data_IF_769235495869
#
_entry.id   IF_769235495869
#
_cell.length_a   1.000
_cell.length_b   1.000
_cell.length_c   1.000
_cell.angle_alpha   90.00
_cell.angle_beta   90.00
_cell.angle_gamma   90.00
#
_symmetry.space_group_name_H-M   'P 1'
#
loop_
_entity.id
_entity.type
_entity.pdbx_description
1 polymer ?
#
# COMPACT_ATOMS: atom_id res chain seq x y z
N UNK A 1 1.01 -19.54 9.46
CA UNK A 1 1.12 -18.95 8.84
C UNK A 1 2.60 -18.41 8.58
N UNK A 2 3.90 -19.51 8.60
CA UNK A 2 5.10 -18.78 9.08
C UNK A 2 5.70 -18.31 7.58
N UNK A 3 4.88 -17.17 6.98
CA UNK A 3 5.52 -15.98 5.98
C UNK A 3 6.26 -15.32 6.49
N UNK A 4 7.63 -15.19 6.51
CA UNK A 4 8.61 -14.17 6.95
C UNK A 4 8.54 -13.13 5.70
N UNK A 5 8.24 -11.43 6.21
CA UNK A 5 8.14 -11.03 4.42
C UNK A 5 9.41 -10.96 4.33
N UNK A 6 9.47 -10.79 3.09
CA UNK A 6 11.00 -10.40 2.60
C UNK A 6 11.26 -8.84 2.31
N UNK A 7 12.30 -8.64 3.64
CA UNK A 7 12.76 -6.92 3.17
C UNK A 7 14.43 -6.82 2.64
N UNK A 8 14.89 -5.94 2.64
CA UNK A 8 15.93 -5.29 2.52
C UNK A 8 16.97 -5.91 1.50
N UNK A 9 16.43 -6.90 0.18
CA UNK A 9 16.93 -7.44 -0.40
C UNK A 9 18.14 -6.73 -1.83
N UNK A 10 19.45 -7.51 -1.72
CA UNK A 10 20.28 -6.81 -2.36
C UNK A 10 20.07 -6.82 -3.78
N UNK A 11 20.32 -5.89 -4.34
CA UNK A 11 19.93 -5.78 -5.81
C UNK A 11 21.09 -4.79 -6.53
N UNK A 12 21.47 -4.51 -7.78
CA UNK A 12 22.40 -4.14 -8.46
C UNK A 12 21.60 -2.57 -8.70
N UNK A 13 22.97 -1.52 -8.31
CA UNK A 13 22.72 -0.30 -8.24
C UNK A 13 22.17 0.46 -8.78
N UNK A 14 21.89 -0.14 -10.56
CA UNK A 14 20.52 0.38 -10.89
C UNK A 14 19.24 0.13 -10.70
N UNK A 15 18.85 -0.70 -10.09
CA UNK A 15 17.66 -1.42 -9.80
C UNK A 15 16.85 -0.69 -8.15
N UNK A 16 18.11 0.18 -7.79
CA UNK A 16 17.38 1.18 -6.54
C UNK A 16 16.52 2.03 -7.08
N UNK A 17 16.43 2.47 -5.75
CA UNK A 17 15.06 3.95 -5.96
C UNK A 17 15.64 4.89 -7.20
N UNK A 18 15.27 5.50 -8.07
CA UNK A 18 15.47 6.53 -9.22
C UNK A 18 13.67 7.73 -8.51
N UNK A 19 13.95 8.51 -8.50
CA UNK A 19 13.16 10.27 -8.40
C UNK A 19 12.26 9.82 -9.33
N UNK A 20 10.82 10.12 -8.67
CA UNK A 20 9.68 9.95 -9.95
C UNK A 20 9.43 11.47 -10.04
N UNK A 21 9.76 11.55 -11.41
CA UNK A 21 9.85 12.94 -11.90
C UNK A 21 8.52 13.21 -12.67
N UNK A 22 7.69 12.15 -13.16
CA UNK A 22 6.74 12.44 -13.85
C UNK A 22 5.47 13.11 -12.98
N UNK A 23 5.23 14.62 -13.26
CA UNK A 23 4.03 14.96 -12.70
C UNK A 23 2.61 13.95 -12.82
N UNK A 24 2.21 13.50 -13.56
CA UNK A 24 1.33 12.92 -13.66
C UNK A 24 0.90 11.30 -12.56
N UNK A 25 2.31 10.73 -12.50
CA UNK A 25 2.42 9.61 -11.66
C UNK A 25 2.44 10.61 -10.32
N UNK A 26 3.04 11.35 -10.26
CA UNK A 26 3.20 11.67 -8.67
C UNK A 26 1.64 12.03 -8.38
N UNK A 27 0.85 12.55 -8.69
CA UNK A 27 -0.41 13.39 -8.17
C UNK A 27 -1.20 11.90 -8.16
N UNK A 28 -1.60 10.79 -8.91
CA UNK A 28 -2.24 9.47 -9.05
C UNK A 28 -1.51 8.70 -8.13
N UNK A 29 -0.48 9.06 -7.75
CA UNK A 29 0.57 7.84 -6.34
C UNK A 29 0.32 8.89 -4.97
N UNK A 30 0.21 9.93 -4.99
CA UNK A 30 -0.17 10.52 -3.89
C UNK A 30 -1.97 10.42 -3.63
N UNK A 31 -2.42 10.16 -4.52
CA UNK A 31 -3.82 10.72 -4.03
C UNK A 31 -4.04 8.87 -3.84
N UNK A 32 -3.69 8.00 -3.93
CA UNK A 32 -3.93 6.43 -3.65
C UNK A 32 -2.81 5.93 -2.41
N UNK A 33 -1.58 6.42 -2.25
CA UNK A 33 -0.81 6.26 -1.49
C UNK A 33 -0.13 7.54 -0.97
N UNK A 34 -0.36 8.47 -0.17
CA UNK A 34 -0.27 9.27 0.10
C UNK A 34 1.00 9.20 1.68
N UNK A 35 1.31 10.53 1.71
CA UNK A 35 2.63 10.19 2.46
C UNK A 35 2.39 11.29 3.91
N UNK A 36 1.20 10.54 4.75
CA UNK A 36 0.67 11.14 6.37
C UNK A 36 1.66 11.85 7.02
N UNK A 37 3.25 11.31 7.07
CA UNK A 37 4.32 11.72 8.10
C UNK A 37 4.86 13.11 7.51
N UNK A 38 4.62 13.59 6.44
CA UNK A 38 5.29 14.68 5.31
C UNK A 38 4.20 15.41 5.18
N UNK A 39 4.48 16.57 5.12
CA UNK A 39 3.86 17.62 4.17
C UNK A 39 4.10 17.10 2.58
N UNK A 40 3.07 17.70 1.79
CA UNK A 40 2.70 17.23 0.43
C UNK A 40 3.80 17.97 -0.20
N UNK A 41 4.22 18.68 -0.16
CA UNK A 41 5.50 19.77 -1.45
C UNK A 41 6.80 18.57 -0.53
N UNK A 42 7.16 18.14 0.68
CA UNK A 42 7.85 16.89 1.24
C UNK A 42 7.47 15.73 0.26
N UNK A 43 6.70 15.44 0.46
CA UNK A 43 6.31 13.83 -0.28
C UNK A 43 6.64 14.00 -1.44
N UNK A 44 5.98 15.10 -2.57
CA UNK A 44 6.27 15.36 -4.14
C UNK A 44 7.86 15.43 -4.35
N UNK A 45 8.21 16.37 -3.94
CA UNK A 45 10.20 16.51 -3.90
C UNK A 45 10.87 15.69 -3.42
N UNK A 46 10.65 15.20 -1.80
CA UNK A 46 11.80 13.77 -1.75
C UNK A 46 11.31 12.48 -1.73
N UNK A 47 9.77 12.38 -1.66
CA UNK A 47 9.25 11.24 -1.98
C UNK A 47 9.94 9.88 -0.59
N UNK A 48 9.88 10.36 0.46
CA UNK A 48 10.56 9.78 1.89
C UNK A 48 10.17 8.59 2.09
N UNK A 49 8.77 8.16 1.55
CA UNK A 49 8.01 7.22 2.53
C UNK A 49 7.64 6.32 0.83
N UNK A 50 7.74 6.53 -0.38
CA UNK A 50 8.12 5.49 -1.20
C UNK A 50 9.35 5.14 -1.83
N UNK A 51 10.16 6.28 -1.64
CA UNK A 51 11.44 5.60 -1.43
C UNK A 51 11.79 3.98 -0.68
N UNK A 52 11.57 4.60 0.64
CA UNK A 52 11.51 3.81 1.69
C UNK A 52 10.73 2.56 1.57
N UNK A 53 9.78 2.58 1.28
CA UNK A 53 9.14 1.33 0.72
C UNK A 53 9.70 0.57 -0.66
N UNK A 54 9.64 1.18 -1.69
CA UNK A 54 10.28 0.23 -2.92
C UNK A 54 12.06 -0.38 -2.03
N UNK A 55 12.67 0.55 -1.72
CA UNK A 55 13.83 0.28 -1.20
C UNK A 55 13.67 -0.82 -0.20
N UNK A 56 13.00 -1.08 0.31
CA UNK A 56 13.03 -2.36 1.39
C UNK A 56 12.16 -3.41 1.31
N UNK A 57 10.95 -3.03 0.24
CA UNK A 57 9.74 -4.33 0.11
C UNK A 57 10.16 -4.37 -1.87
N UNK A 58 9.86 -3.20 -2.13
CA UNK A 58 9.99 -3.56 -3.72
C UNK A 58 11.07 -3.72 -5.02
N UNK A 59 12.95 -3.59 -3.71
CA UNK A 59 13.54 -4.66 -4.43
C UNK A 59 13.68 -5.96 -4.46
N UNK A 60 12.94 -6.92 -3.68
CA UNK A 60 13.02 -7.67 -3.85
C UNK A 60 11.91 -8.29 -4.75
N UNK A 61 11.07 -8.11 -5.37
CA UNK A 61 10.62 -8.08 -6.36
C UNK A 61 11.03 -7.66 -7.65
N UNK A 62 12.13 -6.81 -7.91
CA UNK A 62 12.84 -6.21 -8.90
C UNK A 62 13.20 -6.81 -10.36
N UNK A 63 13.27 -8.43 -10.10
CA UNK A 63 13.52 -8.71 -11.18
C UNK A 63 12.22 -9.24 -12.11
N UNK A 64 10.92 -8.80 -11.39
CA UNK A 64 9.59 -9.50 -12.16
C UNK A 64 8.85 -7.61 -11.90
N UNK A 65 9.28 -6.87 -11.04
CA UNK A 65 8.62 -5.47 -10.99
C UNK A 65 9.66 -4.29 -10.97
N UNK A 66 10.04 -3.94 -11.81
CA UNK A 66 11.35 -2.46 -11.82
C UNK A 66 10.16 -1.65 -11.10
N UNK A 67 11.06 -0.57 -10.76
CA UNK A 67 10.01 0.64 -9.77
C UNK A 67 8.58 1.47 -10.12
N UNK A 68 8.66 1.43 -11.93
CA UNK A 68 7.44 2.08 -12.55
C UNK A 68 5.85 0.88 -12.31
N UNK A 69 6.62 -0.44 -12.63
CA UNK A 69 5.49 -1.56 -12.70
C UNK A 69 5.54 -1.79 -10.81
N UNK A 70 6.11 -1.62 -10.17
CA UNK A 70 5.65 -2.20 -8.52
C UNK A 70 4.77 -0.89 -8.64
N UNK A 71 5.18 0.91 -8.58
CA UNK A 71 3.60 1.48 -8.51
C UNK A 71 2.79 1.38 -8.54
N UNK A 72 2.55 1.02 -10.37
CA UNK A 72 1.79 1.29 -10.81
C UNK A 72 0.57 -0.02 -10.75
N UNK A 73 1.47 -1.41 -10.23
CA UNK A 73 0.76 -2.49 -9.88
C UNK A 73 -0.01 -2.28 -8.37
N UNK A 74 0.76 -1.26 -7.58
CA UNK A 74 0.05 -0.61 -6.06
C UNK A 74 -0.80 -0.27 -6.44
N UNK A 75 -0.92 0.81 -7.21
CA UNK A 75 -2.26 1.46 -7.31
C UNK A 75 -3.32 0.93 -8.04
N UNK A 76 -3.08 0.18 -9.10
CA UNK A 76 -4.27 -1.15 -9.95
C UNK A 76 -5.12 -2.10 -8.73
N UNK A 77 -4.09 -2.56 -7.56
CA UNK A 77 -4.39 -2.96 -6.63
C UNK A 77 -5.44 -2.54 -5.55
N UNK A 78 -5.04 -1.09 -5.22
CA UNK A 78 -5.43 0.17 -4.37
C UNK A 78 -7.22 0.55 -5.30
N UNK A 79 -7.13 0.95 -6.16
CA UNK A 79 -8.21 0.82 -7.17
C UNK A 79 -8.87 -0.66 -7.52
N UNK A 80 -8.13 -1.91 -7.09
CA UNK A 80 -9.35 -2.88 -7.40
C UNK A 80 -10.32 -3.30 -6.20
N UNK A 81 -9.72 -2.60 -4.63
CA UNK A 81 -10.66 -2.55 -3.36
C UNK A 81 -11.04 -1.50 -2.61
N UNK A 82 -11.71 -1.01 -2.80
CA UNK A 82 -12.49 -0.24 -2.62
C UNK A 82 -13.48 -0.45 -1.01
N UNK A 83 -12.30 -1.22 0.08
CA UNK A 83 -12.74 -1.55 1.38
C UNK A 83 -13.35 -0.57 2.17
N UNK A 84 -13.18 0.68 1.67
CA UNK A 84 -14.30 1.41 2.57
C UNK A 84 -15.78 1.14 2.02
N UNK A 85 -15.99 1.42 1.10
CA UNK A 85 -17.64 1.30 0.19
C UNK A 85 -18.13 -0.75 0.53
N UNK A 86 -16.96 -1.23 0.45
CA UNK A 86 -17.44 -2.73 0.89
C UNK A 86 -17.94 -2.92 2.32
N UNK A 87 -16.91 -2.18 3.53
CA UNK A 87 -18.01 -2.28 4.48
C UNK A 87 -18.61 -1.64 5.06
N UNK A 88 -18.76 -0.84 4.49
CA UNK A 88 -20.40 0.30 4.18
C UNK A 88 -21.67 -0.57 3.86
N UNK A 89 -21.36 -1.02 2.85
CA UNK A 89 -22.38 -2.06 2.12
C UNK A 89 -22.45 -3.24 3.40
N UNK A 90 -21.77 -3.69 4.25
CA UNK A 90 -22.10 -4.21 5.05
C UNK A 90 -22.46 -3.89 6.64
N UNK A 91 -22.75 -2.78 6.74
CA UNK A 91 -23.16 -1.77 7.91
C UNK A 91 -22.03 -1.60 8.80
N UNK A 92 -20.99 -1.58 8.15
CA UNK A 92 -19.49 -1.56 8.78
C UNK A 92 -18.68 -0.42 8.51
N UNK A 93 -18.80 0.62 9.03
CA UNK A 93 -19.02 2.06 9.54
C UNK A 93 -17.88 2.66 9.76
N UNK A 94 -17.01 3.58 9.97
CA UNK A 94 -15.95 4.26 10.66
C UNK A 94 -16.71 5.11 12.08
N UNK A 95 -16.08 4.51 13.34
CA UNK A 95 -16.55 5.02 14.63
C UNK A 95 -17.65 4.48 15.48
N UNK A 96 -17.44 3.00 14.90
CA UNK A 96 -18.37 1.90 15.81
C UNK A 96 -17.47 0.85 16.31
N UNK A 97 -17.25 -0.13 17.28
CA UNK A 97 -17.06 -1.52 17.47
C UNK A 97 -17.55 -2.48 16.71
N UNK A 98 -17.00 -3.24 15.86
CA UNK A 98 -17.27 -4.29 14.94
C UNK A 98 -16.40 -5.80 15.79
N UNK A 99 -17.01 -7.06 16.19
CA UNK A 99 -16.69 -8.06 15.95
C UNK A 99 -15.60 -8.12 14.29
N UNK A 100 -14.55 -8.72 14.80
CA UNK A 100 -13.32 -9.16 13.82
C UNK A 100 -14.03 -10.05 12.41
N UNK A 101 -14.54 -11.31 12.91
CA UNK A 101 -15.23 -12.10 12.18
C UNK A 101 -15.82 -11.34 10.93
N UNK A 102 -17.03 -10.32 11.26
CA UNK A 102 -17.65 -9.54 10.42
C UNK A 102 -16.87 -8.36 9.43
N UNK A 103 -15.94 -7.84 10.03
CA UNK A 103 -14.91 -7.10 9.07
C UNK A 103 -14.10 -8.60 7.99
N UNK A 104 -13.69 -9.36 8.50
CA UNK A 104 -13.19 -10.39 7.34
C UNK A 104 -14.30 -10.53 6.91
N UNK A 105 -15.49 -11.24 7.34
CA UNK A 105 -16.35 -11.73 6.09
C UNK A 105 -16.86 -10.33 5.31
N UNK A 106 -16.63 -9.48 5.13
CA UNK A 106 -17.29 -8.77 4.40
C UNK A 106 -16.27 -8.15 3.14
N UNK A 107 -14.46 -7.94 4.38
CA UNK A 107 -13.76 -7.59 2.80
C UNK A 107 -13.49 -9.23 1.84
N UNK A 108 -13.59 -10.57 2.83
CA UNK A 108 -14.01 -11.52 2.06
C UNK A 108 -15.05 -11.76 0.82
N UNK A 109 -15.51 -11.37 0.83
CA UNK A 109 -16.54 -11.13 -0.45
C UNK A 109 -15.75 -10.31 -1.62
N UNK A 110 -14.67 -9.39 -1.46
CA UNK A 110 -14.19 -8.99 -2.39
C UNK A 110 -12.19 -9.39 -2.70
N UNK A 111 -11.63 -9.83 -1.48
CA UNK A 111 -10.86 -10.56 -1.67
C UNK A 111 -10.91 -11.70 -1.89
N UNK A 112 -11.57 -12.85 -2.18
CA UNK A 112 -11.97 -14.54 -2.23
C UNK A 112 -11.00 -15.08 -1.02
N UNK A 113 -10.13 -14.60 -0.47
CA UNK A 113 -9.09 -14.78 0.54
C UNK A 113 -9.61 -14.24 1.49
N UNK A 114 -9.18 -14.87 2.73
CA UNK A 114 -9.22 -14.33 4.08
C UNK A 114 -8.14 -12.74 4.49
N UNK A 115 -8.84 -12.13 4.62
CA UNK A 115 -7.35 -10.98 5.11
C UNK A 115 -6.67 -10.79 6.16
N UNK A 116 -5.06 -10.45 6.09
CA UNK A 116 -4.95 -10.23 7.38
C UNK A 116 -5.00 -8.75 8.14
N UNK A 117 -5.70 -8.70 9.16
CA UNK A 117 -6.22 -7.36 9.95
C UNK A 117 -5.23 -7.25 10.55
N UNK A 118 -4.71 -5.85 11.38
CA UNK A 118 -3.83 -5.53 11.99
C UNK A 118 -4.46 -4.13 12.70
N UNK A 119 -4.46 -4.74 13.99
CA UNK A 119 -5.51 -3.55 15.17
C UNK A 119 -3.36 -3.05 15.76
N UNK A 120 -4.49 -1.90 16.10
CA UNK A 120 -3.13 -1.06 17.04
C UNK A 120 -4.71 -0.55 18.70
N UNK A 121 -4.08 -1.06 19.58
CA UNK A 121 -4.27 -0.47 20.83
C UNK A 121 -4.61 1.21 21.04
N UNK A 122 -5.70 1.92 21.31
CA UNK A 122 -5.56 3.28 21.59
C UNK A 122 -5.10 3.53 22.60
N UNK A 123 -3.86 4.12 22.61
CA UNK A 123 -2.89 4.69 23.47
C UNK A 123 -4.01 5.17 24.82
#
# INVERSE_FOLDING_TARGET
NNSIILHDCLIDKKDGYSTITDHKILIELDKRWPQLRFDYFTGINAQPHWRYEFTKHGTCGVKRYKQPAYFDLAMKLKDKFDLLTVLRNHGIKPGSTYLLKDIESAIMTVSIKKPSLKCIEKP
#
